data_IF_359848684845
#
_entry.id   IF_359848684845
#
_cell.length_a   1.000
_cell.length_b   1.000
_cell.length_c   1.000
_cell.angle_alpha   90.00
_cell.angle_beta   90.00
_cell.angle_gamma   90.00
#
_symmetry.space_group_name_H-M   'P 1'
#
loop_
_entity.id
_entity.type
_entity.pdbx_description
1 polymer ?
#
# COMPACT_ATOMS: atom_id res chain seq x y z
N UNK A 1 9.99 0.84 26.84
CA UNK A 1 10.98 0.34 27.60
C UNK A 1 11.40 -0.06 25.94
N UNK A 2 12.46 0.76 24.91
CA UNK A 2 12.86 0.17 23.50
C UNK A 2 13.91 -0.54 23.60
N UNK A 3 13.54 -1.94 22.87
CA UNK A 3 14.85 -3.07 22.35
C UNK A 3 15.70 -1.98 21.28
N UNK A 4 17.31 -1.84 21.95
CA UNK A 4 18.05 -1.37 20.99
C UNK A 4 18.46 -1.80 19.61
N UNK A 5 18.58 -1.77 18.65
CA UNK A 5 18.47 -2.24 16.86
C UNK A 5 20.09 -1.78 16.63
N UNK A 6 20.65 -2.98 16.03
CA UNK A 6 22.28 -2.02 15.33
C UNK A 6 22.16 -3.13 13.91
N UNK A 7 22.41 -2.56 12.82
CA UNK A 7 22.89 -2.85 11.42
C UNK A 7 24.12 -3.77 11.51
N UNK A 8 24.62 -4.76 10.81
CA UNK A 8 25.92 -5.44 10.64
C UNK A 8 26.02 -4.93 9.67
N UNK A 9 27.28 -4.65 8.95
CA UNK A 9 27.54 -4.54 7.01
C UNK A 9 28.80 -4.90 7.30
N UNK A 10 29.56 -6.64 6.55
CA UNK A 10 30.53 -6.86 6.84
C UNK A 10 31.39 -6.87 8.16
N UNK A 11 32.33 -6.43 8.66
CA UNK A 11 33.05 -5.89 9.74
C UNK A 11 32.55 -4.79 10.90
N UNK A 12 31.51 -3.74 10.27
CA UNK A 12 31.54 -2.60 10.88
C UNK A 12 30.00 -2.95 11.01
N UNK A 13 29.96 -2.36 12.52
CA UNK A 13 28.68 -2.30 13.19
C UNK A 13 27.82 -0.90 13.70
N UNK A 14 27.24 -0.81 13.70
CA UNK A 14 26.20 0.57 13.80
C UNK A 14 25.96 1.24 14.94
N UNK A 15 25.87 2.63 15.58
CA UNK A 15 26.04 3.13 17.39
C UNK A 15 24.55 1.99 17.58
N UNK A 16 24.09 1.39 18.91
CA UNK A 16 22.75 0.87 18.90
C UNK A 16 21.76 2.11 18.64
N UNK A 17 20.64 2.29 17.72
CA UNK A 17 19.34 2.69 18.04
C UNK A 17 18.54 2.14 18.51
N UNK A 18 17.44 3.36 19.58
CA UNK A 18 16.45 3.16 20.16
C UNK A 18 15.33 3.12 19.30
N UNK A 19 14.51 2.27 18.51
CA UNK A 19 13.39 3.05 17.52
C UNK A 19 12.20 3.49 19.04
N UNK A 20 12.05 4.48 18.73
CA UNK A 20 10.08 5.36 19.40
C UNK A 20 9.36 5.49 18.73
N UNK A 21 9.24 4.58 17.39
CA UNK A 21 8.22 4.30 16.65
C UNK A 21 7.86 2.65 16.08
N UNK A 22 6.99 2.00 15.43
CA UNK A 22 7.09 0.81 15.11
C UNK A 22 7.49 -0.26 16.26
N UNK A 23 6.57 -1.21 15.39
CA UNK A 23 6.74 -2.59 16.14
C UNK A 23 8.49 -3.76 16.33
N UNK A 24 9.15 -3.77 16.94
CA UNK A 24 10.29 -4.26 16.86
C UNK A 24 10.24 -5.78 15.53
N UNK A 25 11.24 -5.69 14.46
CA UNK A 25 10.95 -6.48 13.57
C UNK A 25 10.98 -8.05 14.23
N UNK A 26 10.22 -8.67 13.69
CA UNK A 26 10.41 -10.01 14.36
C UNK A 26 9.66 -10.24 15.78
N UNK A 27 8.95 -9.75 15.96
CA UNK A 27 7.68 -9.44 17.05
C UNK A 27 6.26 -10.13 16.76
N UNK A 28 6.12 -11.53 17.27
CA UNK A 28 4.81 -11.75 17.27
C UNK A 28 4.13 -11.19 17.06
N UNK A 29 3.45 -9.83 18.03
CA UNK A 29 2.60 -8.73 17.95
C UNK A 29 2.44 -8.20 16.70
N UNK A 30 3.55 -7.88 15.88
CA UNK A 30 3.84 -6.52 15.06
C UNK A 30 2.58 -6.69 14.03
N UNK A 31 2.84 -8.21 13.26
CA UNK A 31 1.66 -7.98 12.14
C UNK A 31 0.08 -7.99 12.73
N UNK A 32 -0.40 -8.07 13.84
CA UNK A 32 -1.66 -7.88 15.13
C UNK A 32 -1.82 -6.15 15.38
N UNK A 33 -0.49 -5.53 15.46
CA UNK A 33 -0.63 -4.01 15.48
C UNK A 33 -0.68 -3.50 14.61
N UNK A 34 0.18 -4.21 13.40
CA UNK A 34 -0.36 -3.12 12.22
C UNK A 34 -1.79 -3.72 11.69
N UNK A 35 -2.46 -4.18 11.59
CA UNK A 35 -3.79 -4.70 11.56
C UNK A 35 -4.81 -3.80 12.55
N UNK A 36 -4.30 -3.54 13.40
CA UNK A 36 -5.52 -2.91 14.12
C UNK A 36 -5.05 -1.30 13.96
N UNK A 37 -3.51 -0.78 13.74
CA UNK A 37 -3.44 0.45 13.39
C UNK A 37 -3.91 0.96 12.33
N UNK A 38 -4.00 -0.05 10.65
CA UNK A 38 -4.37 0.07 9.53
C UNK A 38 -5.91 -0.04 9.66
N UNK A 39 -7.04 -0.44 10.25
CA UNK A 39 -8.00 -1.06 9.91
C UNK A 39 -9.07 0.25 9.96
N UNK A 40 -8.86 1.08 10.02
CA UNK A 40 -10.05 2.89 10.20
C UNK A 40 -10.05 2.96 8.48
N UNK A 41 -8.43 2.59 7.98
CA UNK A 41 -8.65 2.66 6.65
C UNK A 41 -9.44 1.69 5.70
N UNK A 42 -10.66 2.79 5.02
CA UNK A 42 -11.83 1.83 5.07
C UNK A 42 -11.92 2.63 3.82
N UNK A 43 -12.67 1.99 2.72
CA UNK A 43 -13.40 2.90 1.12
C UNK A 43 -14.69 3.92 1.88
N UNK A 44 -14.55 4.77 1.50
CA UNK A 44 -15.57 5.86 1.11
C UNK A 44 -16.82 5.66 0.41
N UNK A 45 -16.85 5.52 -0.55
CA UNK A 45 -17.78 4.96 -1.78
C UNK A 45 -18.16 3.23 -1.42
N UNK A 46 -19.79 2.55 -1.35
CA UNK A 46 -19.84 1.61 -1.64
C UNK A 46 -19.40 0.84 -2.92
N UNK A 47 -18.91 1.66 -4.08
CA UNK A 47 -18.61 1.06 -4.91
C UNK A 47 -17.24 0.30 -5.51
N UNK A 48 -16.35 0.74 -4.10
CA UNK A 48 -15.35 0.63 -4.13
C UNK A 48 -14.66 -0.14 -2.66
N UNK A 49 -13.54 -0.53 -3.22
CA UNK A 49 -12.98 -1.48 -1.38
C UNK A 49 -10.99 -1.22 -1.72
N UNK A 50 -11.01 -1.41 -0.28
CA UNK A 50 -9.64 -1.06 -0.38
C UNK A 50 -9.80 -2.46 0.85
N UNK A 51 -8.99 -2.88 -0.11
CA UNK A 51 -7.88 -4.40 0.58
C UNK A 51 -6.30 -4.03 1.21
N UNK A 52 -6.31 -4.45 2.17
CA UNK A 52 -5.14 -4.50 2.98
C UNK A 52 -4.23 -5.97 3.19
N UNK A 53 -3.15 -6.49 2.93
CA UNK A 53 -2.25 -7.40 3.04
C UNK A 53 -0.96 -6.60 3.84
N UNK A 54 -0.91 -6.48 5.16
CA UNK A 54 0.39 -6.17 5.55
C UNK A 54 0.49 -4.49 5.27
N UNK A 55 2.20 -4.31 4.59
CA UNK A 55 2.04 -3.07 4.01
C UNK A 55 1.29 -3.10 2.64
N UNK A 56 1.12 -3.77 2.06
CA UNK A 56 0.08 -3.67 0.53
C UNK A 56 -1.61 -3.81 0.50
N UNK A 57 -1.62 -2.49 0.21
CA UNK A 57 -3.03 -1.83 0.06
C UNK A 57 -3.55 -1.66 -1.24
N UNK A 58 -4.60 -1.89 -1.75
CA UNK A 58 -5.46 -2.51 -2.91
C UNK A 58 -6.51 -1.07 -3.38
N UNK A 59 -6.58 -0.70 -3.88
CA UNK A 59 -8.11 0.32 -4.23
C UNK A 59 -8.44 -0.19 -5.20
N UNK A 60 -9.71 -1.10 -5.48
CA UNK A 60 -10.25 -1.27 -6.24
C UNK A 60 -12.09 -0.56 -6.74
N UNK A 61 -12.24 -0.07 -7.84
CA UNK A 61 -13.70 0.63 -7.85
C UNK A 61 -13.83 0.40 -9.31
N UNK A 62 -15.10 0.58 -8.86
CA UNK A 62 -16.15 0.16 -10.33
C UNK A 62 -15.95 1.53 -11.41
N UNK A 63 -15.60 1.69 -12.73
CA UNK A 63 -16.00 2.40 -13.62
C UNK A 63 -17.35 2.14 -14.19
N UNK A 64 -18.29 3.10 -14.35
CA UNK A 64 -19.14 2.81 -14.95
C UNK A 64 -19.78 4.22 -15.67
N UNK A 65 -20.28 4.05 -17.17
CA UNK A 65 -20.19 5.27 -18.14
C UNK A 65 -19.47 6.43 -17.86
N UNK A 66 -18.03 5.62 -17.93
CA UNK A 66 -16.50 6.75 -18.38
C UNK A 66 -16.03 7.40 -16.89
N UNK A 67 -17.11 7.16 -16.09
CA UNK A 67 -17.02 8.09 -14.41
C UNK A 67 -16.18 7.08 -13.89
N UNK A 68 -15.13 7.72 -13.31
CA UNK A 68 -13.93 7.06 -12.28
C UNK A 68 -13.73 8.25 -11.37
N UNK A 69 -14.99 9.08 -10.74
CA UNK A 69 -15.14 9.87 -9.87
C UNK A 69 -14.71 9.13 -8.58
N UNK A 70 -15.45 7.97 -7.95
CA UNK A 70 -15.63 7.95 -7.11
C UNK A 70 -14.15 6.80 -6.78
N UNK A 71 -13.54 6.40 -7.82
CA UNK A 71 -12.34 5.47 -7.45
C UNK A 71 -10.87 6.43 -7.46
N UNK A 72 -11.40 7.87 -7.86
CA UNK A 72 -10.18 8.93 -7.56
C UNK A 72 -10.45 9.63 -6.50
N UNK A 73 -11.50 9.85 -5.96
CA UNK A 73 -11.88 10.54 -4.50
C UNK A 73 -11.24 9.08 -3.79
N UNK A 74 -11.29 8.28 -3.48
CA UNK A 74 -10.60 7.16 -2.38
C UNK A 74 -9.24 7.10 -2.82
N UNK A 75 -8.88 6.88 -4.04
CA UNK A 75 -7.24 7.45 -4.11
C UNK A 75 -6.10 8.75 -3.29
N UNK A 76 -7.40 9.98 -3.22
CA UNK A 76 -6.82 10.81 -2.92
C UNK A 76 -6.76 10.73 -1.05
N UNK A 77 -8.45 10.10 -0.24
CA UNK A 77 -8.13 9.73 0.27
C UNK A 77 -7.64 9.05 1.17
N UNK A 78 -6.95 8.01 0.66
CA UNK A 78 -6.23 7.44 0.85
C UNK A 78 -4.66 7.88 1.07
N UNK A 79 -3.98 8.89 0.35
CA UNK A 79 -3.42 9.07 0.10
C UNK A 79 -2.89 10.36 1.46
N UNK A 80 -4.18 11.01 2.01
CA UNK A 80 -4.72 12.05 3.03
C UNK A 80 -4.49 11.14 4.40
N UNK A 81 -4.90 10.12 4.29
CA UNK A 81 -5.34 8.97 5.31
C UNK A 81 -3.26 8.87 5.88
N UNK A 82 -3.12 8.23 4.59
CA UNK A 82 -1.36 8.27 5.08
C UNK A 82 -0.76 8.90 5.61
N UNK A 83 -0.89 10.52 5.38
CA UNK A 83 -0.23 11.43 5.59
C UNK A 83 -0.44 11.62 6.99
N UNK A 84 -1.77 11.65 7.69
CA UNK A 84 -2.29 11.96 8.17
C UNK A 84 -1.86 10.91 10.05
N UNK A 85 -1.27 9.59 9.10
CA UNK A 85 -1.05 8.53 9.87
C UNK A 85 0.80 7.86 10.01
N UNK A 86 0.97 9.47 9.65
CA UNK A 86 2.59 9.37 9.41
C UNK A 86 3.13 8.09 8.61
N UNK A 87 2.52 7.42 7.69
CA UNK A 87 2.57 6.52 6.31
C UNK A 87 3.34 7.61 5.56
N UNK A 88 4.04 6.75 4.54
CA UNK A 88 4.77 7.02 3.11
C UNK A 88 3.98 6.27 2.52
N UNK A 89 3.49 6.86 1.32
CA UNK A 89 3.12 5.58 -0.06
C UNK A 89 4.58 5.49 -0.60
N UNK A 90 4.57 4.46 -1.31
CA UNK A 90 5.67 4.42 -2.10
C UNK A 90 5.01 4.30 -3.85
N UNK A 91 5.13 5.75 -4.56
CA UNK A 91 5.10 6.09 -5.06
C UNK A 91 5.33 5.23 -6.68
N UNK A 92 7.07 5.00 -6.72
CA UNK A 92 7.28 3.93 -7.31
C UNK A 92 7.11 2.77 -7.68
N UNK A 93 6.34 2.42 -6.82
CA UNK A 93 6.04 0.33 -6.84
C UNK A 93 4.45 0.69 -6.77
N UNK A 94 3.63 1.71 -6.41
CA UNK A 94 2.44 1.80 -6.68
C UNK A 94 1.93 2.10 -8.26
N UNK A 95 1.40 0.54 -8.79
CA UNK A 95 0.47 0.84 -10.39
C UNK A 95 -0.83 0.57 -10.13
N UNK A 96 -1.49 1.68 -11.06
CA UNK A 96 -2.47 1.54 -11.66
C UNK A 96 -2.80 0.81 -12.58
N UNK A 97 -4.12 -0.20 -12.76
CA UNK A 97 -4.62 -1.11 -13.53
C UNK A 97 -6.46 -0.90 -14.23
N UNK A 98 -6.14 -0.47 -15.65
CA UNK A 98 -7.57 -0.67 -15.56
C UNK A 98 -7.92 -1.85 -16.25
N UNK A 99 -9.26 -2.21 -16.15
CA UNK A 99 -9.23 -3.59 -16.78
C UNK A 99 -10.67 -3.73 -17.46
N UNK A 100 -10.97 -3.49 -18.84
CA UNK A 100 -11.78 -3.66 -19.04
C UNK A 100 -11.99 -4.53 -20.53
N UNK A 101 -13.39 -5.69 -20.22
CA UNK A 101 -13.95 -6.57 -20.61
C UNK A 101 -14.76 -6.88 -22.10
N UNK A 102 -14.92 -5.48 -22.15
CA UNK A 102 -15.61 -5.80 -23.45
C UNK A 102 -14.54 -5.75 -24.60
N UNK A 103 -13.32 -5.53 -24.56
CA UNK A 103 -12.56 -5.77 -25.90
C UNK A 103 -12.31 -7.23 -26.13
N UNK A 104 -12.63 -7.42 -27.29
CA UNK A 104 -12.05 -8.77 -28.07
C UNK A 104 -10.48 -8.03 -28.01
N UNK A 105 -9.76 -9.53 -27.96
CA UNK A 105 -8.43 -8.99 -28.05
C UNK A 105 -7.93 -8.39 -29.22
N UNK A 106 -7.37 -7.31 -29.19
CA UNK A 106 -6.30 -7.21 -30.41
C UNK A 106 -5.15 -8.08 -30.35
N UNK A 107 -5.35 -8.55 -31.57
CA UNK A 107 -4.14 -9.68 -31.97
C UNK A 107 -2.82 -8.77 -32.33
N UNK A 108 -1.73 -9.10 -31.54
CA UNK A 108 -0.76 -8.15 -31.41
C UNK A 108 0.22 -8.64 -32.85
N UNK A 109 0.19 -8.03 -33.57
CA UNK A 109 1.28 -8.72 -34.87
C UNK A 109 2.24 -8.56 -34.17
N UNK A 110 3.24 -10.23 -34.35
CA UNK A 110 4.29 -10.77 -33.92
C UNK A 110 5.86 -9.36 -34.93
N UNK A 111 6.59 -9.34 -33.35
CA UNK A 111 7.83 -8.22 -33.50
C UNK A 111 8.47 -8.94 -34.65
N UNK A 112 8.89 -8.16 -35.65
CA UNK A 112 9.99 -8.42 -36.84
C UNK A 112 11.46 -8.39 -35.75
N UNK A 113 12.18 -9.71 -36.24
CA UNK A 113 13.22 -9.78 -35.89
C UNK A 113 14.05 -8.75 -36.33
#
# INVERSE_FOLDING_TARGET
>A
MGRPQVVRVGNNISTPLIPNTGAPQGCVLSPLLYSLFTHDCVAMHASNSIIKFADDTTVVGLITNNNEMAYREEVRALGVWCQENNLTLNVNKTKEMIVDFRKQQREQPPYPH
#
